data_IF_777546425749
#
_entry.id   IF_777546425749
#
_cell.length_a   1.000
_cell.length_b   1.000
_cell.length_c   1.000
_cell.angle_alpha   90.00
_cell.angle_beta   90.00
_cell.angle_gamma   90.00
#
_symmetry.space_group_name_H-M   'P 1'
#
loop_
_entity.id
_entity.type
_entity.pdbx_description
1 polymer ?
#
# COMPACT_ATOMS: atom_id res chain seq x y z
N UNK A 1 10.99 -5.08 0.82
CA UNK A 1 12.71 -4.99 1.06
C UNK A 1 12.55 -5.96 0.15
N UNK A 2 13.97 -5.62 -1.02
CA UNK A 2 14.56 -6.39 -1.88
C UNK A 2 14.91 -7.22 -1.26
N UNK A 3 15.33 -8.92 -1.46
CA UNK A 3 15.74 -10.04 -1.32
C UNK A 3 17.36 -9.85 -1.22
N UNK A 4 17.79 -9.62 -0.43
CA UNK A 4 19.28 -9.81 -0.19
C UNK A 4 20.19 -10.38 -1.35
N UNK A 5 19.64 -11.12 -2.20
CA UNK A 5 20.54 -11.71 -3.19
C UNK A 5 20.17 -11.27 -5.19
N UNK A 6 19.23 -9.94 -4.55
CA UNK A 6 18.66 -8.72 -5.22
C UNK A 6 17.81 -9.59 -6.35
N UNK A 7 17.17 -8.45 -6.58
CA UNK A 7 16.18 -8.37 -8.10
C UNK A 7 17.00 -9.78 -9.00
N UNK A 8 16.92 -11.18 -8.87
CA UNK A 8 16.83 -11.58 -10.43
C UNK A 8 15.67 -12.78 -10.37
N UNK A 9 15.87 -13.18 -11.70
CA UNK A 9 14.47 -13.09 -12.38
C UNK A 9 13.70 -14.42 -11.64
N UNK A 10 12.26 -14.35 -11.19
CA UNK A 10 11.60 -15.00 -10.46
C UNK A 10 12.00 -15.18 -8.70
N UNK A 11 12.74 -14.36 -8.60
CA UNK A 11 12.77 -14.01 -6.84
C UNK A 11 11.61 -13.55 -6.53
N UNK A 12 10.99 -14.38 -5.31
CA UNK A 12 9.82 -14.18 -4.64
C UNK A 12 10.23 -13.43 -3.10
N UNK A 13 9.67 -13.23 -2.48
CA UNK A 13 9.83 -12.63 -0.90
C UNK A 13 8.79 -11.63 -0.39
N UNK A 14 8.56 -11.95 1.20
CA UNK A 14 7.43 -11.45 1.76
C UNK A 14 7.64 -10.56 2.56
N UNK A 15 7.16 -9.22 2.36
CA UNK A 15 7.58 -8.18 3.77
C UNK A 15 6.17 -7.97 4.22
N UNK A 16 6.46 -7.55 5.90
CA UNK A 16 5.45 -6.87 6.78
C UNK A 16 5.98 -5.71 6.88
N UNK A 17 5.25 -4.64 6.68
CA UNK A 17 4.92 -3.48 7.41
C UNK A 17 3.63 -2.92 8.03
N UNK A 18 4.07 -2.32 9.37
CA UNK A 18 3.05 -1.72 10.12
C UNK A 18 3.81 -0.62 10.34
N UNK A 19 2.83 0.96 9.94
CA UNK A 19 3.31 2.16 10.15
C UNK A 19 1.92 2.61 11.35
N UNK A 20 2.06 3.86 11.91
CA UNK A 20 1.12 4.76 12.60
C UNK A 20 1.23 6.13 12.36
N UNK A 21 0.38 6.22 12.17
CA UNK A 21 0.17 7.82 11.91
C UNK A 21 -1.17 8.67 11.83
N UNK A 22 -1.39 10.08 12.46
CA UNK A 22 -2.62 11.34 12.48
C UNK A 22 -2.87 10.84 11.06
N UNK A 23 -4.23 10.62 10.61
CA UNK A 23 -4.97 10.80 9.32
C UNK A 23 -6.55 11.89 9.64
N UNK A 24 -6.34 12.64 9.15
CA UNK A 24 -7.78 13.54 9.33
C UNK A 24 -8.10 13.81 10.64
N UNK A 25 -9.85 13.32 11.30
CA UNK A 25 -10.01 13.45 12.34
C UNK A 25 -9.56 12.17 12.99
N UNK A 26 -8.81 11.41 12.75
CA UNK A 26 -8.19 10.08 13.60
C UNK A 26 -6.81 10.67 14.13
N UNK A 27 -6.58 10.61 15.42
CA UNK A 27 -5.37 10.73 16.09
C UNK A 27 -4.36 9.61 16.05
N UNK A 28 -4.91 8.51 15.56
CA UNK A 28 -4.13 7.44 15.30
C UNK A 28 -4.80 6.55 14.25
N UNK A 29 -3.94 6.02 13.10
CA UNK A 29 -4.53 5.27 12.69
C UNK A 29 -2.94 4.37 12.21
N UNK A 30 -3.51 2.95 12.40
CA UNK A 30 -2.53 2.17 11.99
C UNK A 30 -2.44 1.26 10.60
N UNK A 31 -1.50 1.56 9.84
CA UNK A 31 -2.17 0.68 8.96
C UNK A 31 -0.76 -0.77 8.99
N UNK A 32 -0.96 -1.64 8.65
CA UNK A 32 -0.36 -3.17 8.75
C UNK A 32 -0.58 -3.39 7.15
N UNK A 33 0.44 -3.96 6.53
CA UNK A 33 0.60 -4.17 4.85
C UNK A 33 1.44 -5.87 4.90
N UNK A 34 0.75 -7.06 4.99
CA UNK A 34 1.27 -8.04 4.56
C UNK A 34 1.44 -8.07 2.78
N UNK A 35 3.02 -8.03 2.13
CA UNK A 35 2.89 -7.39 0.83
C UNK A 35 3.50 -9.16 0.27
N UNK A 36 3.17 -9.61 -0.55
CA UNK A 36 3.90 -10.69 -1.65
C UNK A 36 4.67 -10.01 -2.67
N UNK A 37 5.39 -10.09 -3.21
CA UNK A 37 6.45 -9.68 -4.86
C UNK A 37 7.23 -10.98 -5.16
N UNK A 38 7.28 -10.55 -6.67
CA UNK A 38 7.87 -11.45 -7.08
C UNK A 38 8.88 -10.57 -8.40
N UNK A 39 9.79 -10.34 -8.46
CA UNK A 39 10.72 -10.07 -9.63
C UNK A 39 10.29 -10.71 -11.01
N UNK A 40 9.33 -10.44 -11.88
CA UNK A 40 8.22 -11.24 -13.00
C UNK A 40 9.04 -11.44 -14.36
N UNK A 41 9.24 -9.83 -14.96
CA UNK A 41 10.05 -10.24 -15.97
C UNK A 41 11.26 -9.39 -16.23
N UNK A 42 11.90 -9.33 -17.09
CA UNK A 42 13.16 -7.96 -17.58
C UNK A 42 12.31 -7.80 -18.73
N UNK A 43 12.16 -6.07 -18.77
CA UNK A 43 11.69 -5.09 -19.83
C UNK A 43 12.51 -4.32 -20.19
N UNK A 44 11.70 -3.59 -21.44
CA UNK A 44 12.35 -1.81 -21.71
C UNK A 44 11.29 -0.88 -21.62
N UNK A 45 12.04 -0.05 -20.00
CA UNK A 45 10.90 0.82 -19.70
C UNK A 45 12.11 2.31 -19.29
N UNK A 46 11.65 3.31 -20.12
CA UNK A 46 12.15 4.87 -20.36
C UNK A 46 13.66 4.30 -20.54
N UNK A 47 13.78 3.72 -21.52
CA UNK A 47 15.03 3.56 -22.35
C UNK A 47 16.22 2.73 -21.61
N UNK A 48 15.68 1.77 -20.71
CA UNK A 48 16.48 1.33 -19.36
C UNK A 48 16.13 -0.48 -19.59
N UNK A 49 17.04 -1.40 -19.76
CA UNK A 49 16.38 -3.05 -18.99
C UNK A 49 16.44 -2.59 -17.60
N UNK A 50 14.95 -2.93 -17.51
CA UNK A 50 14.32 -3.20 -15.95
C UNK A 50 13.44 -4.26 -15.76
N UNK A 51 13.86 -4.64 -14.15
CA UNK A 51 13.22 -5.80 -13.60
C UNK A 51 11.86 -4.90 -13.51
N UNK A 52 11.09 -5.98 -14.01
CA UNK A 52 9.04 -5.53 -13.48
C UNK A 52 9.47 -6.50 -12.40
N UNK A 53 8.40 -5.75 -10.97
CA UNK A 53 8.26 -6.14 -9.34
C UNK A 53 6.81 -6.17 -9.76
N UNK A 54 5.98 -7.62 -9.37
CA UNK A 54 4.53 -7.70 -8.88
C UNK A 54 4.32 -8.08 -8.10
N UNK A 55 3.73 -7.06 -7.48
CA UNK A 55 3.25 -6.72 -6.06
C UNK A 55 1.71 -7.07 -5.56
N UNK A 56 1.43 -7.85 -4.58
CA UNK A 56 0.01 -8.31 -4.20
C UNK A 56 -0.10 -7.58 -2.69
N UNK A 57 -0.88 -7.14 -2.14
CA UNK A 57 -0.86 -7.16 -0.59
C UNK A 57 -1.98 -6.94 0.00
N UNK A 58 -2.34 -7.49 1.13
CA UNK A 58 -3.37 -7.18 2.10
C UNK A 58 -3.03 -6.06 2.81
N UNK A 59 -3.59 -5.31 3.32
CA UNK A 59 -3.92 -4.11 4.14
C UNK A 59 -4.99 -4.38 5.37
N UNK A 60 -4.54 -3.95 6.48
CA UNK A 60 -5.51 -3.88 7.70
C UNK A 60 -5.47 -2.37 8.42
N UNK A 61 -6.69 -1.68 8.75
CA UNK A 61 -6.45 -0.57 9.19
C UNK A 61 -7.04 -0.51 10.58
N UNK A 62 -6.83 0.04 11.71
CA UNK A 62 -7.12 -0.41 12.56
C UNK A 62 -6.56 1.67 13.58
N UNK A 63 -7.62 2.53 13.77
CA UNK A 63 -7.57 3.59 14.44
C UNK A 63 -8.65 4.35 15.29
N UNK A 64 -8.46 5.23 16.11
CA UNK A 64 -9.19 5.74 16.89
C UNK A 64 -8.93 7.29 16.97
N UNK A 65 -10.29 8.11 17.13
CA UNK A 65 -9.84 9.29 17.04
C UNK A 65 -11.07 10.42 17.80
N UNK A 66 -11.03 11.51 17.88
CA UNK A 66 -12.16 12.35 18.38
C UNK A 66 -12.78 13.54 17.55
N UNK A 67 -14.09 13.44 17.15
CA UNK A 67 -14.89 14.26 16.27
C UNK A 67 -15.97 15.23 17.48
N UNK A 68 -15.76 16.85 17.62
CA UNK A 68 -16.79 17.23 18.45
C UNK A 68 -17.34 16.40 20.00
N UNK A 69 -16.25 16.05 20.77
CA UNK A 69 -16.73 15.17 22.06
C UNK A 69 -16.78 14.03 21.80
N UNK A 70 -16.90 13.35 20.26
CA UNK A 70 -16.98 12.17 19.97
C UNK A 70 -16.31 11.20 19.60
N UNK A 71 -16.02 10.28 20.35
CA UNK A 71 -15.10 9.14 20.56
C UNK A 71 -15.67 8.40 19.04
N UNK A 72 -14.48 7.75 18.16
CA UNK A 72 -14.49 7.43 16.98
C UNK A 72 -13.78 6.81 16.47
N UNK A 73 -14.17 4.98 16.01
CA UNK A 73 -12.97 3.86 16.16
C UNK A 73 -12.88 3.72 14.79
N UNK A 74 -12.48 3.44 13.76
CA UNK A 74 -11.44 2.91 12.58
C UNK A 74 -11.42 1.52 12.51
N UNK A 75 -11.98 1.07 11.53
CA UNK A 75 -11.46 -0.45 11.15
C UNK A 75 -11.61 -0.52 10.25
N UNK A 76 -11.01 -1.11 8.85
CA UNK A 76 -10.80 -1.75 7.89
C UNK A 76 -10.17 -2.45 6.95
N UNK A 77 -10.48 -3.03 6.12
CA UNK A 77 -9.71 -3.90 5.35
C UNK A 77 -8.80 -3.08 3.53
N UNK A 78 -7.94 -3.43 3.25
CA UNK A 78 -7.38 -3.54 1.86
C UNK A 78 -7.11 -4.62 1.11
N UNK A 79 -7.02 -4.33 -0.53
CA UNK A 79 -5.80 -5.22 -1.17
C UNK A 79 -5.14 -3.83 -2.02
N UNK A 80 -3.92 -4.15 -2.10
CA UNK A 80 -3.19 -3.16 -3.07
C UNK A 80 -2.41 -4.11 -4.02
N UNK A 81 -2.89 -3.69 -5.28
CA UNK A 81 -1.40 -4.31 -6.08
C UNK A 81 -1.05 -3.37 -6.98
N UNK A 82 0.77 -3.44 -7.45
CA UNK A 82 1.39 -2.78 -8.04
C UNK A 82 2.45 -3.74 -9.04
N UNK A 83 2.52 -3.04 -9.54
CA UNK A 83 3.90 -3.21 -10.53
C UNK A 83 4.64 -1.70 -10.47
N UNK A 84 6.25 -1.94 -10.34
CA UNK A 84 7.04 -1.03 -9.77
C UNK A 84 8.39 -1.32 -10.75
N UNK A 85 8.91 -0.81 -11.49
CA UNK A 85 10.07 -1.20 -12.28
C UNK A 85 11.41 -0.20 -11.43
N UNK A 86 12.40 -1.33 -11.77
CA UNK A 86 13.49 -1.08 -11.30
C UNK A 86 14.66 -1.34 -12.43
N UNK A 87 15.47 -0.32 -12.70
CA UNK A 87 16.45 -1.02 -13.92
C UNK A 87 17.77 -1.67 -13.72
N UNK A 88 17.66 -2.54 -14.17
CA UNK A 88 19.45 -3.23 -13.93
C UNK A 88 20.31 -2.84 -13.19
N UNK A 89 20.63 -1.47 -13.51
CA UNK A 89 22.11 0.01 -12.99
C UNK A 89 21.32 -0.42 -11.22
N UNK A 90 19.77 -0.66 -11.17
CA UNK A 90 19.70 0.07 -9.69
C UNK A 90 18.51 1.26 -9.50
N UNK A 91 18.40 1.77 -10.54
CA UNK A 91 17.78 2.93 -10.22
C UNK A 91 16.07 2.51 -10.47
N UNK A 92 15.63 3.33 -9.58
CA UNK A 92 14.14 3.21 -9.74
C UNK A 92 13.63 4.21 -10.83
N UNK A 93 12.74 3.28 -11.57
CA UNK A 93 11.70 3.92 -12.32
C UNK A 93 10.50 4.11 -12.54
N UNK A 94 9.66 3.70 -11.44
CA UNK A 94 8.22 4.44 -11.32
C UNK A 94 7.75 3.03 -11.04
N UNK A 95 6.38 3.39 -10.51
CA UNK A 95 5.23 2.07 -10.16
C UNK A 95 3.63 2.76 -10.86
N UNK A 96 3.14 1.94 -10.49
CA UNK A 96 1.64 1.64 -11.04
C UNK A 96 0.80 0.95 -9.78
N UNK A 97 -0.19 1.76 -9.35
CA UNK A 97 -0.75 0.68 -8.06
C UNK A 97 -1.95 1.40 -7.74
N UNK A 98 -2.98 -0.01 -8.01
CA UNK A 98 -4.61 -0.17 -7.66
C UNK A 98 -4.42 -0.72 -6.60
N UNK A 99 -5.17 0.21 -5.29
CA UNK A 99 -5.82 0.38 -4.06
C UNK A 99 -7.19 0.12 -3.99
N UNK A 100 -7.72 -0.86 -3.14
CA UNK A 100 -9.29 -1.18 -3.11
C UNK A 100 -8.84 -0.91 -1.25
N UNK A 101 -9.79 0.10 -0.42
CA UNK A 101 -10.27 -0.09 0.95
C UNK A 101 -11.57 -0.21 1.24
N UNK A 102 -11.68 -0.94 2.14
CA UNK A 102 -12.93 -1.15 2.74
C UNK A 102 -12.92 -0.17 4.04
N UNK A 103 -13.24 0.33 4.89
CA UNK A 103 -13.56 1.22 5.96
C UNK A 103 -14.61 1.30 6.59
N UNK A 104 -14.85 0.78 8.06
CA UNK A 104 -15.87 1.18 8.75
C UNK A 104 -15.59 2.41 9.83
N UNK A 105 -16.15 3.34 10.42
CA UNK A 105 -15.98 4.16 11.45
C UNK A 105 -17.40 4.35 11.88
N UNK A 106 -16.71 3.73 13.24
CA UNK A 106 -17.95 3.68 14.50
C UNK A 106 -18.04 4.76 15.06
N UNK A 107 -19.31 5.08 15.87
CA UNK A 107 -19.47 6.24 16.80
C UNK A 107 -20.75 5.47 17.99
N UNK A 108 -19.61 5.15 18.76
CA UNK A 108 -20.17 4.12 19.42
C UNK A 108 -20.66 4.93 20.79
N UNK A 109 -21.11 6.40 20.91
CA UNK A 109 -21.82 7.07 21.67
C UNK A 109 -23.03 7.02 20.95
N UNK A 110 -23.62 6.81 19.41
CA UNK A 110 -24.62 7.20 19.06
C UNK A 110 -25.06 5.60 18.40
N UNK A 111 -24.48 4.43 18.47
CA UNK A 111 -24.58 3.37 18.06
C UNK A 111 -24.87 3.07 16.23
N UNK A 112 -23.56 4.43 15.85
CA UNK A 112 -24.02 4.33 14.38
C UNK A 112 -22.43 4.12 13.32
N UNK A 113 -22.66 3.36 12.52
CA UNK A 113 -21.41 2.66 11.39
C UNK A 113 -21.76 3.54 10.58
N UNK A 114 -20.11 3.78 9.79
CA UNK A 114 -20.07 4.39 8.44
C UNK A 114 -19.33 3.55 7.60
N UNK A 115 -20.02 3.14 6.55
CA UNK A 115 -18.80 2.38 5.48
C UNK A 115 -19.02 3.40 4.31
N UNK A 116 -17.18 2.99 4.41
CA UNK A 116 -17.05 3.84 3.18
C UNK A 116 -15.83 3.12 2.36
N UNK A 117 -16.44 2.40 1.12
CA UNK A 117 -15.51 2.03 -0.35
C UNK A 117 -14.66 2.99 -1.03
N UNK A 118 -13.28 2.50 -0.54
CA UNK A 118 -12.44 3.44 -1.98
C UNK A 118 -11.09 2.72 -2.77
N UNK A 119 -11.61 2.94 -3.90
CA UNK A 119 -10.85 2.66 -5.17
C UNK A 119 -9.90 4.01 -5.34
N UNK A 120 -8.21 3.21 -5.31
CA UNK A 120 -7.34 5.03 -5.34
C UNK A 120 -6.52 3.70 -6.62
N UNK A 121 -6.49 4.57 -8.19
CA UNK A 121 -5.25 4.63 -8.89
C UNK A 121 -4.01 5.46 -8.74
N UNK A 122 -2.96 4.98 -8.91
CA UNK A 122 -1.80 6.02 -8.43
C UNK A 122 -0.74 5.53 -9.53
N UNK A 123 0.03 6.50 -10.03
CA UNK A 123 1.26 6.36 -10.72
C UNK A 123 2.51 7.36 -10.05
N UNK A 124 3.86 6.68 -9.83
CA UNK A 124 4.76 7.41 -9.95
C UNK A 124 5.78 7.14 -11.29
N UNK A 125 6.46 8.21 -11.36
CA UNK A 125 7.27 8.57 -12.65
C UNK A 125 8.18 8.92 -12.56
N UNK A 126 9.69 8.57 -13.00
CA UNK A 126 10.51 9.64 -13.04
C UNK A 126 10.64 10.40 -14.01
N UNK A 127 10.77 11.72 -13.65
CA UNK A 127 10.48 12.73 -14.70
C UNK A 127 12.40 13.38 -15.20
N UNK A 128 12.39 13.48 -16.68
CA UNK A 128 13.79 14.06 -17.24
C UNK A 128 14.54 15.15 -16.39
#
# INVERSE_FOLDING_TARGET
RIPAGGLTLNAAWTDTTSRTDRAGIFDRVTVTSIATSRAAAIEEVAGAHAVLIEVSALLTYTGTGNQGGQDLNLAGQGKRHVHEYVAVDGRYLGRESTDTTDLEIAVPARGQVISIRQIARSTVQVLP
#
